data_IF_277366006866
#
_entry.id   IF_277366006866
#
_cell.length_a   1.000
_cell.length_b   1.000
_cell.length_c   1.000
_cell.angle_alpha   90.00
_cell.angle_beta   90.00
_cell.angle_gamma   90.00
#
_symmetry.space_group_name_H-M   'P 1'
#
loop_
_entity.id
_entity.type
_entity.pdbx_description
1 polymer ?
#
# COMPACT_ATOMS: atom_id res chain seq x y z
N UNK A 1 -6.94 5.70 15.12
CA UNK A 1 -7.20 4.16 15.33
C UNK A 1 -6.21 3.13 14.92
N UNK A 2 -5.88 3.49 13.74
CA UNK A 2 -4.70 1.89 13.26
C UNK A 2 -3.27 2.38 14.41
N UNK A 3 -2.67 3.56 14.86
CA UNK A 3 -1.89 4.21 15.56
C UNK A 3 -2.22 3.24 17.04
N UNK A 4 -3.22 3.25 17.80
CA UNK A 4 -3.15 2.31 19.19
C UNK A 4 -3.43 0.90 18.51
N UNK A 5 -3.68 1.00 17.56
CA UNK A 5 -4.28 -1.40 17.51
C UNK A 5 -2.47 -2.06 16.87
N UNK A 6 -1.37 -0.98 15.84
CA UNK A 6 -0.66 -1.56 15.93
C UNK A 6 0.57 -1.46 16.95
N UNK A 7 0.81 -0.45 17.53
CA UNK A 7 1.35 -0.36 19.15
C UNK A 7 1.02 -1.11 19.97
N UNK A 8 -0.18 -2.29 19.81
CA UNK A 8 -0.61 -3.26 20.73
C UNK A 8 0.59 -4.28 21.38
N UNK A 9 1.51 -4.22 22.38
CA UNK A 9 2.30 -5.85 22.47
C UNK A 9 1.86 -7.62 21.87
N UNK A 10 0.63 -7.32 21.81
CA UNK A 10 -0.47 -8.31 21.25
C UNK A 10 -0.04 -8.70 19.61
N UNK A 11 0.01 -7.64 18.99
CA UNK A 11 0.05 -7.30 17.27
C UNK A 11 1.35 -7.61 17.56
N UNK A 12 2.37 -6.86 17.75
CA UNK A 12 3.73 -7.38 17.45
C UNK A 12 4.48 -8.47 18.04
N UNK A 13 3.65 -8.87 19.08
CA UNK A 13 3.98 -11.18 19.34
C UNK A 13 3.79 -11.62 18.51
N UNK A 14 2.96 -11.41 17.18
CA UNK A 14 2.53 -12.33 16.56
C UNK A 14 3.49 -12.06 14.95
N UNK A 15 4.81 -11.88 15.58
CA UNK A 15 5.68 -11.78 14.60
C UNK A 15 7.19 -11.91 15.25
N UNK A 16 7.78 -12.76 14.16
CA UNK A 16 9.33 -13.05 14.81
C UNK A 16 9.95 -11.40 14.83
N UNK A 17 11.46 -11.25 14.95
CA UNK A 17 12.10 -10.10 15.28
C UNK A 17 12.47 -9.33 14.18
N UNK A 18 12.82 -10.29 12.95
CA UNK A 18 12.89 -9.90 11.36
C UNK A 18 11.87 -9.23 11.01
N UNK A 19 10.97 -9.02 11.47
CA UNK A 19 9.44 -8.04 10.66
C UNK A 19 9.85 -6.94 11.28
N UNK A 20 9.74 -5.82 10.67
CA UNK A 20 10.43 -4.09 10.68
C UNK A 20 9.08 -3.48 9.77
N UNK A 21 8.29 -2.40 10.09
CA UNK A 21 7.14 -2.02 9.84
C UNK A 21 7.83 -0.30 10.02
N UNK A 22 7.51 -0.45 8.26
CA UNK A 22 7.91 1.34 8.36
C UNK A 22 6.43 1.92 7.94
N UNK A 23 6.42 2.91 8.85
CA UNK A 23 5.43 3.54 8.64
C UNK A 23 5.48 5.21 8.32
N UNK A 24 4.68 5.11 7.30
CA UNK A 24 4.71 6.84 6.40
C UNK A 24 3.11 7.31 6.68
N UNK A 25 2.79 8.33 7.32
CA UNK A 25 1.87 9.34 7.80
C UNK A 25 1.57 10.35 6.65
N UNK A 26 0.40 10.51 6.86
CA UNK A 26 -0.09 12.45 6.10
C UNK A 26 0.74 13.05 7.11
N UNK A 27 1.17 14.29 6.25
CA UNK A 27 1.97 15.10 7.10
C UNK A 27 0.67 16.25 7.97
N UNK A 28 -0.01 15.39 7.85
CA UNK A 28 -1.01 16.50 8.98
C UNK A 28 -0.83 15.57 10.65
N UNK A 29 0.03 14.36 10.50
CA UNK A 29 -0.50 13.52 12.10
C UNK A 29 1.14 13.58 12.53
N UNK A 30 0.82 14.39 13.72
CA UNK A 30 2.54 14.75 14.20
C UNK A 30 2.28 13.98 15.44
N UNK A 31 2.24 12.70 15.68
CA UNK A 31 2.75 11.45 16.56
C UNK A 31 4.06 11.01 15.73
N UNK A 32 5.01 11.02 16.37
CA UNK A 32 6.96 10.16 16.47
C UNK A 32 6.20 9.52 17.18
N UNK A 33 6.54 8.17 16.95
CA UNK A 33 6.84 6.93 17.65
C UNK A 33 8.10 5.96 17.01
N UNK A 34 8.58 6.38 17.90
CA UNK A 34 9.97 5.01 17.53
C UNK A 34 10.19 3.92 18.60
N UNK A 35 9.80 2.52 17.83
CA UNK A 35 10.53 1.35 18.91
C UNK A 35 11.08 0.85 17.56
N UNK A 36 11.98 -0.11 18.30
CA UNK A 36 12.80 -0.90 17.58
C UNK A 36 12.13 -1.48 16.05
N UNK A 37 11.35 -1.90 16.41
CA UNK A 37 10.19 -2.42 14.94
C UNK A 37 9.52 -1.41 14.60
N UNK A 38 9.04 -0.54 14.74
CA UNK A 38 8.13 0.67 13.47
C UNK A 38 9.34 1.70 13.54
N UNK A 39 9.73 1.97 12.02
CA UNK A 39 10.29 3.50 11.82
C UNK A 39 9.27 3.77 11.10
N UNK A 40 9.52 5.08 11.65
CA UNK A 40 8.62 6.66 10.88
C UNK A 40 9.68 6.55 9.47
N UNK A 41 9.17 6.76 8.53
CA UNK A 41 9.70 7.40 7.57
C UNK A 41 8.70 8.07 6.70
N UNK A 42 8.12 9.33 7.47
CA UNK A 42 6.88 10.09 6.75
C UNK A 42 7.50 11.08 6.18
N UNK A 43 9.19 11.73 6.37
CA UNK A 43 10.25 12.30 6.45
C UNK A 43 10.62 11.88 4.91
N UNK A 44 10.79 10.36 4.41
CA UNK A 44 11.85 9.62 3.56
C UNK A 44 11.28 10.55 2.04
N UNK A 45 12.24 10.71 1.01
CA UNK A 45 11.98 11.77 0.58
C UNK A 45 11.51 10.64 -1.10
N UNK A 46 11.70 9.64 -0.70
CA UNK A 46 11.69 8.72 -2.09
C UNK A 46 11.05 7.66 -2.23
N UNK A 47 9.82 7.72 -2.11
CA UNK A 47 8.50 6.60 -1.56
C UNK A 47 8.99 4.88 -2.55
N UNK A 48 9.60 5.28 -3.88
CA UNK A 48 10.34 4.09 -4.50
C UNK A 48 11.04 3.32 -4.08
N UNK A 49 12.04 4.39 -3.23
CA UNK A 49 13.05 3.23 -2.44
C UNK A 49 12.03 2.06 -1.64
N UNK A 50 11.30 3.01 -0.79
CA UNK A 50 10.35 2.30 0.10
C UNK A 50 9.64 0.92 -0.15
N UNK A 51 9.14 1.32 -1.59
CA UNK A 51 8.36 -0.21 -1.90
C UNK A 51 9.48 -1.35 -2.48
N UNK A 52 10.51 -0.79 -2.83
CA UNK A 52 11.89 -2.10 -3.44
C UNK A 52 12.05 -2.98 -2.43
N UNK A 53 12.06 -2.01 -1.09
CA UNK A 53 12.61 -2.76 0.55
C UNK A 53 11.97 -3.32 0.91
N UNK A 54 10.13 -3.39 0.86
CA UNK A 54 9.20 -3.86 1.73
C UNK A 54 8.44 -4.89 0.81
N UNK A 55 8.59 -5.73 1.63
CA UNK A 55 7.74 -7.32 1.29
C UNK A 55 6.55 -7.43 1.10
N UNK A 56 5.50 -6.49 1.95
CA UNK A 56 4.26 -6.09 1.75
C UNK A 56 3.68 -4.58 1.63
N UNK A 57 2.60 -4.32 1.29
CA UNK A 57 2.21 -3.23 1.04
C UNK A 57 0.88 -3.41 1.68
N UNK A 58 0.83 -2.46 3.03
CA UNK A 58 -0.57 -2.31 3.97
C UNK A 58 -0.95 -0.44 3.48
N UNK A 59 -1.81 -0.44 3.23
CA UNK A 59 -2.46 0.96 2.75
C UNK A 59 -4.20 0.89 3.29
N UNK A 60 -4.78 1.78 2.76
CA UNK A 60 -6.21 2.00 3.03
C UNK A 60 -6.52 2.76 1.59
N UNK A 61 -7.25 3.26 1.12
CA UNK A 61 -8.10 4.03 0.38
C UNK A 61 -7.01 4.51 -0.87
N UNK A 62 -5.65 4.87 -0.82
CA UNK A 62 -5.02 5.46 -1.43
C UNK A 62 -4.65 4.76 -2.59
N UNK A 63 -4.17 5.72 -3.88
CA UNK A 63 -3.80 5.30 -5.09
C UNK A 63 -2.86 4.40 -5.08
N UNK A 64 -1.87 4.21 -4.18
CA UNK A 64 -0.35 3.80 -4.20
C UNK A 64 0.04 2.62 -4.02
N UNK A 65 -1.25 2.06 -4.06
CA UNK A 65 -1.33 0.11 -4.80
C UNK A 65 -1.12 0.27 -6.14
N UNK A 66 -1.30 1.06 -7.33
CA UNK A 66 -1.48 1.10 -8.29
C UNK A 66 0.38 1.07 -8.78
N UNK A 67 1.36 2.46 -8.17
CA UNK A 67 2.57 1.70 -8.45
C UNK A 67 3.50 0.85 -7.74
N UNK A 68 3.05 0.30 -6.74
CA UNK A 68 3.61 -1.03 -5.88
C UNK A 68 3.29 -2.30 -6.80
N UNK A 69 1.79 -2.45 -7.28
CA UNK A 69 1.57 -3.67 -8.21
C UNK A 69 2.32 -4.02 -8.97
N UNK A 70 3.17 -3.23 -9.47
CA UNK A 70 4.09 -3.20 -10.86
C UNK A 70 5.62 -3.66 -9.98
N UNK A 71 5.69 -4.26 -9.07
CA UNK A 71 6.72 -4.92 -8.05
C UNK A 71 6.04 -6.48 -8.22
N UNK A 72 4.88 -6.86 -8.44
CA UNK A 72 3.59 -7.88 -8.21
C UNK A 72 4.46 -8.90 -6.63
N UNK A 73 4.37 -7.43 -5.52
CA UNK A 73 4.37 -8.32 -4.38
C UNK A 73 3.01 -8.08 -3.49
N UNK A 74 2.75 -8.96 -2.46
CA UNK A 74 1.29 -8.79 -1.77
C UNK A 74 1.30 -7.54 -1.49
N UNK A 75 -0.30 -6.88 -1.84
CA UNK A 75 -0.90 -6.18 -0.87
C UNK A 75 -2.30 -6.13 -0.08
N UNK A 76 -2.10 -5.55 1.50
CA UNK A 76 -3.36 -6.20 1.95
C UNK A 76 -3.87 -4.41 2.05
N UNK A 77 -5.27 -4.73 2.18
CA UNK A 77 -6.02 -3.29 2.11
C UNK A 77 -6.72 -2.98 3.54
N UNK A 78 -6.34 -2.31 4.40
CA UNK A 78 -7.13 -1.86 5.87
C UNK A 78 -7.68 -0.98 5.75
N UNK A 79 -9.47 -1.58 5.95
CA UNK A 79 -10.27 -0.21 5.50
C UNK A 79 -11.35 -0.98 6.63
N UNK A 80 -11.38 -0.22 7.87
CA UNK A 80 -11.90 -0.21 9.19
C UNK A 80 -12.65 0.39 9.45
N UNK A 81 -12.83 1.46 8.73
CA UNK A 81 -13.78 2.30 8.53
C UNK A 81 -14.81 2.61 7.15
N UNK A 82 -14.67 1.46 6.42
CA UNK A 82 -14.96 1.77 5.24
C UNK A 82 -16.54 2.07 4.87
N UNK A 83 -17.62 1.99 5.65
CA UNK A 83 -18.90 3.03 5.88
C UNK A 83 -18.84 3.92 5.67
N UNK A 84 -18.03 4.30 6.73
CA UNK A 84 -18.09 6.00 7.03
C UNK A 84 -17.29 6.54 5.96
N UNK A 85 -16.41 5.87 5.13
CA UNK A 85 -15.26 6.66 4.23
C UNK A 85 -16.60 6.73 2.83
N UNK A 86 -17.03 5.46 2.58
CA UNK A 86 -17.87 5.76 1.25
C UNK A 86 -19.53 6.59 1.85
N UNK A 87 -19.69 6.80 3.27
CA UNK A 87 -21.10 7.61 3.18
C UNK A 87 -20.89 8.96 3.34
N UNK A 88 -19.74 9.22 4.00
CA UNK A 88 -19.82 10.81 4.50
C UNK A 88 -18.56 11.32 3.70
N UNK A 89 -17.32 10.65 3.28
CA UNK A 89 -15.95 11.40 2.44
C UNK A 89 -15.71 11.22 0.90
N UNK A 90 -15.76 10.28 0.46
CA UNK A 90 -15.73 10.19 -0.60
C UNK A 90 -16.20 8.68 -1.73
N UNK A 91 -17.11 8.61 -2.52
CA UNK A 91 -17.42 7.70 -3.28
C UNK A 91 -16.23 7.33 -3.84
N UNK A 92 -15.99 5.78 -4.02
CA UNK A 92 -15.05 4.96 -4.77
C UNK A 92 -15.57 5.13 -6.10
N UNK A 93 -14.81 5.37 -7.44
CA UNK A 93 -14.91 5.16 -8.61
C UNK A 93 -14.61 3.63 -8.75
N UNK A 94 -13.66 2.70 -8.24
CA UNK A 94 -13.74 1.37 -8.28
C UNK A 94 -14.80 0.52 -7.43
N UNK A 95 -15.15 -0.45 -8.38
CA UNK A 95 -15.33 -1.59 -7.37
C UNK A 95 -14.78 -2.65 -6.22
N UNK A 96 -14.98 -1.81 -4.98
CA UNK A 96 -13.76 -2.47 -4.45
C UNK A 96 -13.17 -3.94 -4.39
N UNK A 97 -14.47 -4.75 -4.00
CA UNK A 97 -14.70 -5.95 -3.98
C UNK A 97 -14.35 -6.83 -4.67
N UNK A 98 -14.52 -6.00 -6.16
CA UNK A 98 -14.03 -7.29 -7.25
C UNK A 98 -12.63 -6.50 -7.93
N UNK A 99 -11.92 -5.29 -7.73
CA UNK A 99 -11.41 -4.78 -8.60
C UNK A 99 -9.52 -4.57 -7.72
N UNK A 100 -9.82 -4.84 -6.22
CA UNK A 100 -8.53 -4.22 -5.15
C UNK A 100 -7.55 -5.64 -5.99
N UNK A 101 -6.34 -5.43 -6.04
CA UNK A 101 -5.55 -6.70 -6.38
C UNK A 101 -4.77 -6.91 -4.65
N UNK A 102 -5.89 -7.39 -3.87
CA UNK A 102 -5.29 -7.72 -2.64
C UNK A 102 -6.07 -8.33 -1.60
N UNK A 103 -6.12 -8.79 -0.30
CA UNK A 103 -7.06 -9.01 0.73
C UNK A 103 -7.30 -7.67 1.17
N UNK A 104 -8.57 -7.15 1.52
CA UNK A 104 -8.97 -6.12 2.48
C UNK A 104 -9.56 -7.29 3.93
N UNK A 105 -8.97 -6.44 5.08
CA UNK A 105 -8.84 -6.67 6.22
C UNK A 105 -9.87 -5.49 6.94
N UNK A 106 -11.12 -5.97 7.26
CA UNK A 106 -11.88 -4.37 8.48
C UNK A 106 -11.69 -4.80 9.48
N UNK A 107 -10.70 -5.26 10.12
CA UNK A 107 -10.63 -5.47 11.72
C UNK A 107 -9.71 -5.70 12.40
N UNK A 108 -9.00 -4.48 13.21
CA UNK A 108 -7.93 -4.39 14.12
C UNK A 108 -7.48 -5.48 14.52
N UNK A 109 -8.40 -6.77 14.87
CA UNK A 109 -8.10 -8.04 15.67
C UNK A 109 -7.87 -9.11 14.56
N UNK A 110 -7.38 -9.16 13.25
CA UNK A 110 -7.54 -9.52 12.41
C UNK A 110 -6.66 -9.46 11.82
N UNK A 111 -5.80 -8.33 11.77
CA UNK A 111 -5.11 -7.82 11.21
C UNK A 111 -3.82 -8.51 10.59
N UNK A 112 -3.22 -8.76 11.92
CA UNK A 112 -1.60 -9.41 12.01
C UNK A 112 -1.83 -10.74 11.52
N UNK A 113 -2.98 -11.77 11.57
CA UNK A 113 -2.93 -12.73 10.80
C UNK A 113 -3.02 -12.56 9.13
N UNK A 114 -4.09 -11.39 8.83
CA UNK A 114 -3.97 -11.21 7.35
C UNK A 114 -2.60 -10.82 6.91
N UNK A 115 -1.83 -9.82 7.60
CA UNK A 115 -0.77 -9.40 7.02
C UNK A 115 0.06 -11.12 7.12
N UNK A 116 0.33 -12.14 7.68
CA UNK A 116 0.92 -13.25 7.85
C UNK A 116 0.22 -14.25 6.59
N UNK A 117 -0.46 -13.91 6.43
CA UNK A 117 -1.72 -14.91 5.06
C UNK A 117 -1.12 -14.14 3.92
N UNK A 118 -1.17 -12.89 3.95
CA UNK A 118 -0.69 -12.40 2.60
C UNK A 118 0.64 -12.27 1.97
N UNK A 119 1.47 -12.03 3.08
CA UNK A 119 2.99 -13.02 2.97
C UNK A 119 3.10 -14.41 2.53
N UNK A 120 2.46 -14.97 2.93
CA UNK A 120 3.13 -16.77 2.33
C UNK A 120 1.92 -17.26 1.24
N UNK A 121 1.50 -15.69 0.61
CA UNK A 121 -0.04 -16.66 -0.19
C UNK A 121 1.07 -15.79 -1.75
N UNK A 122 1.44 -16.91 -2.90
CA UNK A 122 2.24 -16.16 -4.03
C UNK A 122 1.32 -15.51 -4.61
N UNK A 123 1.62 -14.16 -4.84
CA UNK A 123 1.33 -12.88 -5.45
C UNK A 123 1.32 -13.57 -7.01
N UNK A 124 0.13 -12.67 -7.72
CA UNK A 124 0.79 -12.82 -9.32
C UNK A 124 -0.61 -11.36 -9.81
N UNK A 125 -0.23 -10.43 -10.19
CA UNK A 125 -0.70 -8.79 -10.30
C UNK A 125 -0.81 -8.90 -12.03
N UNK A 126 -0.10 -9.59 -12.71
CA UNK A 126 -0.40 -9.36 -13.94
C UNK A 126 -1.36 -8.88 -14.86
N UNK A 127 -2.59 -9.48 -14.05
CA UNK A 127 -4.12 -9.57 -15.11
C UNK A 127 -4.44 -7.96 -14.21
N UNK A 128 -4.11 -7.70 -13.09
CA UNK A 128 -4.53 -6.45 -12.75
C UNK A 128 -3.66 -4.98 -13.01
N UNK A 129 -2.03 -5.66 -13.32
CA UNK A 129 -1.60 -4.88 -14.52
C UNK A 129 -1.77 -4.53 -15.93
N UNK A 130 -2.04 -5.70 -16.32
CA UNK A 130 -2.54 -5.11 -17.71
C UNK A 130 -3.84 -4.66 -17.96
N UNK A 131 -5.01 -4.27 -16.68
CA UNK A 131 -6.14 -3.39 -16.98
C UNK A 131 -5.39 -1.80 -16.61
N UNK A 132 -4.48 -1.85 -15.78
CA UNK A 132 -4.56 -0.22 -14.94
C UNK A 132 -3.37 0.04 -15.09
N UNK A 133 -1.93 -0.30 -15.21
CA UNK A 133 -1.18 -0.36 -15.85
C UNK A 133 -0.86 -0.72 -17.01
N UNK A 134 -0.89 -0.61 -18.17
CA UNK A 134 -0.83 -1.32 -19.58
C UNK A 134 0.61 -0.46 -19.93
N UNK A 135 0.47 0.49 -19.61
CA UNK A 135 1.90 1.31 -20.40
C UNK A 135 3.57 1.72 -19.21
N UNK A 136 3.02 0.83 -18.45
CA UNK A 136 4.13 1.10 -17.36
C UNK A 136 5.21 -0.05 -17.63
N UNK A 137 5.90 0.12 -18.75
CA UNK A 137 7.28 -0.49 -19.09
C UNK A 137 8.43 -0.09 -19.17
N UNK A 138 8.71 0.94 -18.29
CA UNK A 138 9.75 1.64 -18.01
C UNK A 138 9.93 2.48 -18.95
N UNK A 139 9.39 2.67 -19.87
CA UNK A 139 9.77 3.42 -21.41
C UNK A 139 8.70 4.77 -21.74
N UNK A 140 7.66 4.84 -20.40
CA UNK A 140 6.96 6.41 -20.62
C UNK A 140 7.41 7.56 -20.87
N UNK A 141 8.45 7.97 -20.31
CA UNK A 141 9.14 9.15 -20.22
C UNK A 141 9.27 9.28 -21.77
N UNK A 142 10.40 8.26 -22.53
CA UNK A 142 10.46 7.96 -24.27
C UNK A 142 9.53 8.52 -24.84
N UNK A 143 8.01 7.52 -24.76
CA UNK A 143 7.25 7.87 -25.44
C UNK A 143 6.60 9.48 -25.59
N UNK A 144 6.38 10.18 -24.49
CA UNK A 144 6.13 11.38 -24.01
C UNK A 144 7.17 12.37 -24.79
N UNK A 145 8.36 12.29 -25.08
CA UNK A 145 9.22 12.87 -25.38
C UNK A 145 8.90 12.66 -26.87
N UNK A 146 9.09 11.31 -27.36
CA UNK A 146 8.45 11.08 -29.13
C UNK A 146 7.58 12.03 -28.72
N UNK A 147 6.54 12.07 -28.47
CA UNK A 147 4.90 12.50 -28.90
C UNK A 147 5.48 13.87 -29.26
N UNK A 148 6.24 14.59 -28.52
CA UNK A 148 6.17 16.48 -28.10
C UNK A 148 6.97 16.20 -29.40
N UNK A 149 8.25 15.70 -29.42
CA UNK A 149 8.83 15.84 -30.71
C UNK A 149 8.35 15.80 -32.01
N UNK A 150 7.82 14.90 -32.15
CA UNK A 150 6.66 14.52 -33.52
C UNK A 150 5.63 15.16 -33.87
N UNK A 151 5.31 16.15 -32.92
CA UNK A 151 4.15 17.04 -33.11
C UNK A 151 4.74 18.74 -33.03
N UNK A 152 6.32 18.56 -32.94
CA UNK A 152 6.95 20.26 -33.72
C UNK A 152 6.62 21.53 -32.18
N UNK A 153 6.05 20.67 -31.15
CA UNK A 153 6.23 21.63 -29.66
C UNK A 153 7.32 21.40 -29.06
#
# INVERSE_FOLDING_TARGET
ILHNSLDNYDFLSKFSDDFVFLYRGHYFNGSQRESSRFIDVTNYNNINDLFLISDLLITDYSSIFFDYSLLNKPILFFMYDRNEYESKIRGMYLDLDNTLPGKISYLPSSLADDILISLNKKTDLSDFNAIYNPYEDGNSTQRVIDAIVKKGI
#
